data_IF_426316316983
#
_entry.id   IF_426316316983
#
_cell.length_a   1.000
_cell.length_b   1.000
_cell.length_c   1.000
_cell.angle_alpha   90.00
_cell.angle_beta   90.00
_cell.angle_gamma   90.00
#
_symmetry.space_group_name_H-M   'P 1'
#
loop_
_entity.id
_entity.type
_entity.pdbx_description
1 polymer ?
#
# COMPACT_ATOMS: atom_id res chain seq x y z
N UNK A 1 16.86 -13.97 12.20
CA UNK A 1 16.65 -12.90 11.31
C UNK A 1 16.05 -12.70 10.76
N UNK A 2 14.43 -11.78 11.09
CA UNK A 2 13.35 -11.71 10.10
C UNK A 2 13.79 -10.84 9.53
N UNK A 3 14.48 -10.91 7.89
CA UNK A 3 15.10 -10.41 6.81
C UNK A 3 13.41 -9.68 6.23
N UNK A 4 13.39 -8.47 6.39
CA UNK A 4 12.27 -7.80 6.02
C UNK A 4 11.78 -8.41 4.19
N UNK A 5 10.93 -7.77 4.28
CA UNK A 5 10.33 -7.60 2.55
C UNK A 5 11.85 -6.72 1.88
N UNK A 6 12.48 -7.55 0.36
CA UNK A 6 13.29 -6.61 -0.21
C UNK A 6 12.70 -5.24 -0.65
N UNK A 7 13.10 -4.67 -1.02
CA UNK A 7 12.65 -3.32 -2.43
C UNK A 7 11.71 -3.58 -3.38
N UNK A 8 12.16 -4.97 -4.11
CA UNK A 8 11.57 -5.36 -5.30
C UNK A 8 10.17 -5.99 -4.61
N UNK A 9 10.29 -6.56 -3.76
CA UNK A 9 9.18 -7.44 -3.06
C UNK A 9 8.24 -6.26 -2.39
N UNK A 10 8.60 -5.39 -1.68
CA UNK A 10 8.06 -4.22 -1.31
C UNK A 10 6.93 -3.38 -2.39
N UNK A 11 7.47 -3.32 -3.86
CA UNK A 11 7.14 -2.75 -4.91
C UNK A 11 6.10 -3.79 -5.55
N UNK A 12 6.41 -4.66 -5.53
CA UNK A 12 5.27 -5.85 -5.77
C UNK A 12 4.11 -5.97 -5.03
N UNK A 13 4.49 -6.01 -3.76
CA UNK A 13 3.21 -5.96 -3.04
C UNK A 13 2.20 -4.52 -3.54
N UNK A 14 3.00 -3.53 -3.47
CA UNK A 14 2.19 -2.25 -3.46
C UNK A 14 1.45 -2.40 -5.05
N UNK A 15 2.18 -2.92 -6.32
CA UNK A 15 1.58 -2.79 -7.03
C UNK A 15 0.27 -4.06 -7.31
N UNK A 16 0.22 -5.33 -6.49
CA UNK A 16 -0.58 -6.11 -6.17
C UNK A 16 -1.50 -5.56 -5.54
N UNK A 17 -1.71 -4.43 -4.03
CA UNK A 17 -2.87 -3.87 -3.79
C UNK A 17 -3.49 -2.67 -4.52
N UNK A 18 -2.79 -1.95 -5.14
CA UNK A 18 -3.29 -1.18 -6.67
C UNK A 18 -4.25 -1.82 -7.53
N UNK A 19 -3.77 -3.10 -7.85
CA UNK A 19 -4.31 -3.73 -9.12
C UNK A 19 -5.65 -4.17 -8.43
N UNK A 20 -5.43 -4.90 -7.26
CA UNK A 20 -6.76 -5.50 -6.74
C UNK A 20 -7.97 -4.93 -6.36
N UNK A 21 -7.64 -3.42 -5.50
CA UNK A 21 -8.45 -2.53 -4.73
C UNK A 21 -8.40 -0.92 -5.48
N UNK A 22 -7.78 -0.53 -6.66
CA UNK A 22 -7.46 0.86 -7.08
C UNK A 22 -7.44 0.34 -9.00
N UNK A 23 -8.28 -0.52 -9.63
CA UNK A 23 -7.87 -1.13 -10.79
C UNK A 23 -7.93 0.81 -11.75
N UNK A 24 -9.33 1.74 -11.44
CA UNK A 24 -9.77 2.20 -12.52
C UNK A 24 -8.78 3.22 -12.22
N UNK A 25 -8.09 3.72 -11.05
CA UNK A 25 -7.15 4.78 -10.95
C UNK A 25 -5.84 4.25 -11.68
N UNK A 26 -5.63 3.44 -11.74
CA UNK A 26 -4.25 2.52 -11.76
C UNK A 26 -4.77 2.42 -13.57
N UNK A 27 -5.83 2.96 -13.95
CA UNK A 27 -5.95 2.57 -15.51
C UNK A 27 -5.71 3.88 -15.73
N UNK A 28 -6.61 5.04 -15.28
CA UNK A 28 -6.36 6.41 -15.71
C UNK A 28 -4.89 6.74 -15.58
N UNK A 29 -3.88 6.70 -14.52
CA UNK A 29 -2.80 7.23 -14.24
C UNK A 29 -1.65 6.01 -16.01
N UNK A 30 -2.11 5.34 -16.04
CA UNK A 30 -1.35 4.21 -16.56
C UNK A 30 0.00 3.55 -16.55
N UNK A 31 -0.08 2.44 -17.04
CA UNK A 31 0.79 1.46 -16.83
C UNK A 31 2.21 1.96 -16.22
N UNK A 32 2.63 2.81 -17.28
CA UNK A 32 4.28 3.60 -17.44
C UNK A 32 4.61 4.49 -16.18
N UNK A 33 3.15 4.58 -15.41
CA UNK A 33 3.65 5.71 -14.33
C UNK A 33 3.12 4.97 -13.19
N UNK A 34 2.47 3.98 -12.77
CA UNK A 34 2.01 3.25 -11.81
C UNK A 34 3.57 2.61 -11.09
N UNK A 35 4.54 1.94 -11.88
CA UNK A 35 5.47 1.14 -11.60
C UNK A 35 6.37 1.99 -10.47
N UNK A 36 6.86 3.39 -11.24
CA UNK A 36 7.64 4.10 -10.81
C UNK A 36 7.53 5.10 -9.64
N UNK A 37 6.04 5.35 -9.47
CA UNK A 37 5.31 5.55 -8.82
C UNK A 37 5.21 4.53 -7.07
N UNK A 38 4.75 3.48 -7.21
CA UNK A 38 5.44 2.17 -6.45
C UNK A 38 6.65 2.48 -5.75
N UNK A 39 7.30 2.61 -6.69
CA UNK A 39 9.13 2.57 -6.39
C UNK A 39 9.38 3.97 -5.63
N UNK A 40 8.58 4.82 -5.81
CA UNK A 40 8.68 6.13 -4.46
C UNK A 40 9.76 7.00 -5.61
N UNK A 41 10.17 6.57 -7.19
CA UNK A 41 10.74 7.32 -8.24
C UNK A 41 9.65 8.42 -8.60
N UNK A 42 10.47 9.69 -8.81
CA UNK A 42 9.80 11.22 -8.84
C UNK A 42 9.41 11.33 -10.65
N UNK A 43 9.86 10.70 -11.89
CA UNK A 43 10.00 10.32 -13.27
C UNK A 43 7.99 10.52 -13.41
N UNK A 44 6.56 11.45 -13.05
CA UNK A 44 6.04 11.04 -14.19
C UNK A 44 5.95 11.41 -15.24
N UNK A 45 5.26 10.62 -16.54
CA UNK A 45 5.14 11.27 -17.54
C UNK A 45 3.68 11.30 -17.62
N UNK A 46 3.47 12.88 -18.06
CA UNK A 46 1.96 13.07 -18.50
C UNK A 46 1.50 12.22 -19.72
N UNK A 47 0.38 11.52 -19.30
CA UNK A 47 -0.16 10.82 -20.66
C UNK A 47 -1.83 12.31 -20.68
N UNK A 48 -1.64 11.28 -21.88
CA UNK A 48 -3.18 12.71 -22.78
C UNK A 48 -4.47 12.31 -22.70
N UNK A 49 -4.49 11.54 -20.67
CA UNK A 49 -6.07 11.10 -21.40
C UNK A 49 -6.45 11.68 -19.60
N UNK A 50 -8.05 11.93 -19.94
CA UNK A 50 -9.00 12.24 -18.81
C UNK A 50 -9.69 13.65 -18.82
N UNK A 51 -10.82 14.42 -19.20
CA UNK A 51 -11.29 15.61 -19.25
C UNK A 51 -12.60 15.59 -18.17
N UNK A 52 -12.43 14.80 -16.86
CA UNK A 52 -13.35 14.56 -15.71
C UNK A 52 -13.14 14.36 -14.69
N UNK A 53 -11.84 13.81 -14.46
CA UNK A 53 -10.92 14.25 -13.14
C UNK A 53 -9.85 14.89 -13.49
N UNK A 54 -8.58 15.29 -12.63
CA UNK A 54 -7.69 15.84 -13.09
C UNK A 54 -6.66 14.64 -12.82
N UNK A 55 -5.68 14.29 -13.65
CA UNK A 55 -5.40 13.08 -13.70
C UNK A 55 -4.07 13.55 -12.59
N UNK A 56 -3.69 14.73 -11.51
CA UNK A 56 -3.16 14.95 -10.78
C UNK A 56 -3.89 14.74 -9.22
N UNK A 57 -5.14 14.59 -9.29
CA UNK A 57 -5.98 14.09 -8.15
C UNK A 57 -6.20 12.47 -8.10
N UNK A 58 -6.08 11.95 -9.01
CA UNK A 58 -5.96 10.35 -9.02
C UNK A 58 -4.64 10.08 -8.96
N UNK A 59 -3.53 10.47 -9.54
CA UNK A 59 -1.81 10.20 -8.80
C UNK A 59 -1.87 10.79 -7.35
N UNK A 60 -2.34 11.75 -6.84
CA UNK A 60 -2.07 12.34 -5.46
C UNK A 60 -2.37 11.32 -4.82
N UNK A 61 -4.17 10.66 -5.04
CA UNK A 61 -4.23 9.59 -4.17
C UNK A 61 -3.67 7.96 -4.35
N UNK A 62 -3.11 7.77 -5.40
CA UNK A 62 -2.46 6.50 -5.65
C UNK A 62 -1.12 6.88 -4.59
N UNK A 63 -0.53 8.08 -4.74
CA UNK A 63 0.96 8.33 -4.00
C UNK A 63 0.31 8.14 -2.43
N UNK A 64 -0.54 8.25 -2.11
CA UNK A 64 -1.35 8.63 -0.60
C UNK A 64 -1.20 6.80 -0.44
N UNK A 65 -2.09 6.20 -1.02
CA UNK A 65 -2.18 4.68 -0.80
C UNK A 65 -0.84 4.07 -0.79
N UNK A 66 -0.23 4.36 -1.52
CA UNK A 66 1.55 3.98 -1.96
C UNK A 66 2.42 4.27 -0.27
N UNK A 67 1.80 5.47 -0.08
CA UNK A 67 2.17 5.91 1.44
C UNK A 67 2.09 4.99 2.39
N UNK A 68 0.77 5.16 2.44
CA UNK A 68 0.02 4.48 3.88
C UNK A 68 -0.01 2.75 3.61
N UNK A 69 0.26 2.46 2.54
CA UNK A 69 1.21 0.68 2.48
C UNK A 69 1.85 0.77 3.33
N UNK A 70 3.30 1.78 3.03
CA UNK A 70 4.50 1.66 3.61
C UNK A 70 4.05 1.81 4.95
N UNK A 71 3.63 2.81 5.01
CA UNK A 71 2.84 2.96 6.91
C UNK A 71 2.66 1.53 7.56
N UNK A 72 1.89 1.14 6.58
CA UNK A 72 1.36 -0.61 7.66
C UNK A 72 2.36 -1.53 7.81
N UNK A 73 3.23 -1.84 6.40
CA UNK A 73 4.44 -2.12 6.22
C UNK A 73 5.03 -2.04 7.67
N UNK A 74 5.63 -0.94 7.90
CA UNK A 74 6.59 -0.44 9.01
C UNK A 74 5.49 -0.79 10.36
N UNK A 75 4.27 -0.54 10.71
CA UNK A 75 3.52 -1.18 11.97
C UNK A 75 3.82 -2.48 12.12
N UNK A 76 3.43 -3.25 11.05
CA UNK A 76 3.54 -5.24 10.60
C UNK A 76 5.06 -5.55 11.15
N UNK A 77 6.15 -4.60 10.59
CA UNK A 77 7.56 -5.08 10.73
C UNK A 77 8.09 -5.29 12.53
N UNK A 78 7.19 -3.71 13.09
CA UNK A 78 7.75 -3.06 14.28
C UNK A 78 7.13 -4.49 15.23
N UNK A 79 5.77 -4.36 14.91
CA UNK A 79 5.35 -5.57 15.93
C UNK A 79 5.60 -6.95 15.84
N UNK A 80 5.56 -7.27 14.36
CA UNK A 80 6.64 -8.42 14.66
C UNK A 80 7.77 -8.86 14.68
N UNK A 81 8.64 -7.36 15.11
CA UNK A 81 10.22 -7.82 16.13
C UNK A 81 9.67 -7.41 17.72
N UNK A 82 8.43 -6.79 18.17
CA UNK A 82 8.38 -6.58 19.60
C UNK A 82 7.74 -8.32 20.18
N UNK A 83 7.16 -8.85 18.94
CA UNK A 83 6.31 -9.80 19.89
C UNK A 83 6.81 -11.21 19.48
N UNK A 84 6.26 -12.04 20.45
CA UNK A 84 7.04 -13.59 20.01
C UNK A 84 5.98 -14.53 19.75
N UNK A 85 4.85 -13.74 19.62
CA UNK A 85 3.37 -14.68 19.50
C UNK A 85 2.89 -13.73 17.70
N UNK A 86 2.52 -15.05 16.96
CA UNK A 86 1.79 -14.62 15.89
C UNK A 86 0.60 -13.79 15.92
N UNK A 87 1.07 -12.91 15.41
CA UNK A 87 0.20 -11.27 15.10
C UNK A 87 -1.29 -11.33 14.51
N UNK A 88 -2.60 -10.81 14.77
CA UNK A 88 -3.89 -10.75 14.30
C UNK A 88 -3.70 -9.62 13.66
N UNK A 89 -5.15 -10.08 12.20
CA UNK A 89 -4.77 -8.76 11.01
C UNK A 89 -5.91 -7.68 12.18
N UNK A 90 -6.38 -7.83 13.12
CA UNK A 90 -7.37 -6.79 14.76
C UNK A 90 -5.92 -6.18 15.50
N UNK A 91 -5.35 -6.71 15.44
CA UNK A 91 -4.14 -5.86 16.17
C UNK A 91 -3.37 -5.47 14.97
N UNK A 92 -3.48 -5.77 14.18
CA UNK A 92 -2.74 -4.43 13.21
C UNK A 92 -3.45 -3.46 12.78
N UNK A 93 -4.84 -3.84 12.59
CA UNK A 93 -5.32 -2.51 12.32
C UNK A 93 -5.87 -1.39 13.16
N UNK A 94 -5.70 -2.27 14.72
CA UNK A 94 -6.04 -1.36 16.02
C UNK A 94 -4.66 -0.40 15.56
N UNK A 95 -3.44 -0.90 15.70
CA UNK A 95 -2.28 -0.36 15.88
C UNK A 95 -1.86 0.70 14.63
N UNK A 96 -2.12 0.01 13.41
CA UNK A 96 -2.90 1.44 12.44
C UNK A 96 -3.71 2.24 12.37
N UNK A 97 -4.97 1.66 13.27
CA UNK A 97 -5.31 3.26 13.41
C UNK A 97 -5.30 4.14 14.31
N UNK A 98 -4.40 3.84 15.44
CA UNK A 98 -3.44 4.62 16.71
C UNK A 98 -2.22 5.16 16.04
N UNK A 99 -1.56 4.82 14.91
CA UNK A 99 -0.14 5.33 15.12
C UNK A 99 0.31 6.01 13.35
N UNK A 100 -0.85 5.87 12.53
CA UNK A 100 -1.04 6.69 11.44
C UNK A 100 -2.02 7.16 10.93
N UNK A 101 -2.16 8.56 10.45
CA UNK A 101 -2.90 9.91 9.70
C UNK A 101 -3.74 8.46 8.54
N UNK A 102 -4.74 8.14 8.94
CA UNK A 102 -5.51 7.42 8.12
C UNK A 102 -6.02 8.32 6.16
N UNK A 103 -6.34 7.73 4.93
CA UNK A 103 -6.60 8.54 4.18
C UNK A 103 -7.79 8.70 4.24
N UNK A 104 -8.05 10.12 3.90
CA UNK A 104 -9.89 10.34 3.98
C UNK A 104 -10.67 9.85 2.81
N UNK A 105 -9.73 9.63 1.82
CA UNK A 105 -10.25 8.75 0.64
C UNK A 105 -10.43 7.27 0.43
N UNK A 106 -9.98 6.41 1.88
CA UNK A 106 -10.28 5.35 2.03
C UNK A 106 -11.42 4.96 3.09
N UNK A 107 -12.26 4.57 2.52
CA UNK A 107 -13.03 3.35 3.67
C UNK A 107 -12.58 2.42 4.70
N UNK A 108 -13.14 2.54 5.80
CA UNK A 108 -12.63 1.82 6.85
C UNK A 108 -12.41 0.12 6.43
N UNK A 109 -13.30 -0.72 5.31
CA UNK A 109 -13.55 -1.83 5.06
C UNK A 109 -12.32 -2.66 3.93
N UNK A 110 -11.72 -0.85 3.06
CA UNK A 110 -10.46 -1.38 2.56
C UNK A 110 -9.30 -0.99 3.14
N UNK A 111 -9.24 -0.25 4.35
CA UNK A 111 -7.80 -0.26 5.21
C UNK A 111 -8.05 -1.71 5.80
N UNK A 112 -9.10 -2.16 6.11
CA UNK A 112 -9.13 -3.80 6.88
C UNK A 112 -8.38 -4.86 5.89
N UNK A 113 -8.85 -4.59 4.88
CA UNK A 113 -8.21 -5.41 3.34
C UNK A 113 -7.48 -5.61 3.29
N UNK A 114 -6.33 -4.10 3.02
CA UNK A 114 -5.23 -3.77 2.91
C UNK A 114 -4.44 -4.80 3.85
N UNK A 115 -5.00 -4.20 5.43
CA UNK A 115 -4.12 -4.65 6.34
C UNK A 115 -4.14 -5.86 6.96
N UNK A 116 -5.17 -6.33 6.29
CA UNK A 116 -4.90 -8.36 6.50
C UNK A 116 -4.05 -8.76 5.02
N UNK A 117 -4.33 -8.39 3.81
CA UNK A 117 -3.56 -8.90 2.72
C UNK A 117 -2.03 -8.54 2.97
N UNK A 118 -1.82 -7.38 3.55
CA UNK A 118 -0.16 -7.48 3.88
C UNK A 118 0.04 -8.07 4.98
N UNK A 119 -0.16 -8.05 6.28
CA UNK A 119 -0.22 -9.35 6.88
C UNK A 119 -0.15 -10.37 6.39
N UNK A 120 -1.52 -11.02 5.75
CA UNK A 120 -1.21 -12.95 5.34
C UNK A 120 0.56 -12.82 4.50
N UNK A 121 0.64 -11.72 3.80
CA UNK A 121 2.00 -11.87 2.62
C UNK A 121 3.10 -12.21 3.44
N UNK A 122 3.22 -11.24 4.37
CA UNK A 122 4.67 -11.32 5.51
C UNK A 122 4.40 -12.58 5.77
N UNK A 123 3.58 -12.95 6.37
CA UNK A 123 3.32 -14.38 7.51
C UNK A 123 4.15 -15.21 6.30
N UNK A 124 3.02 -15.68 5.31
CA UNK A 124 2.85 -16.42 3.83
C UNK A 124 4.99 -16.73 3.65
N UNK A 125 5.61 -15.68 3.79
CA UNK A 125 7.10 -15.27 3.43
C UNK A 125 8.03 -16.07 5.05
N UNK A 126 7.53 -16.20 6.22
CA UNK A 126 8.23 -16.58 6.85
C UNK A 126 7.82 -18.52 7.07
N UNK A 127 6.82 -18.81 7.13
CA UNK A 127 6.17 -20.25 6.64
C UNK A 127 6.96 -21.32 6.02
#
# INVERSE_FOLDING_TARGET
>A
MTDGLTTQEKTELKMEILEQYFPDECEIVGASNIKPIAEGSREFIETEYGVNMPIMEVVALIVTIVGFIDSILSVIERLMKLRSKRITSEEVVVDVKNSIDLPEELDQETIEKICDYVLKRLQEKEA
#
